data_IF_362217711350
#
_entry.id   IF_362217711350
#
_cell.length_a   1.000
_cell.length_b   1.000
_cell.length_c   1.000
_cell.angle_alpha   90.00
_cell.angle_beta   90.00
_cell.angle_gamma   90.00
#
_symmetry.space_group_name_H-M   'P 1'
#
loop_
_entity.id
_entity.type
_entity.pdbx_description
1 polymer ?
#
# COMPACT_ATOMS: atom_id res chain seq x y z
N UNK A 1 -0.28 9.35 -23.74
CA UNK A 1 0.26 7.97 -23.50
C UNK A 1 0.97 7.31 -22.22
N UNK A 2 1.03 6.27 -21.75
CA UNK A 2 1.05 5.75 -19.94
C UNK A 2 2.38 5.70 -20.19
N UNK A 3 3.28 5.69 -19.62
CA UNK A 3 4.59 5.39 -19.40
C UNK A 3 4.62 3.99 -18.81
N UNK A 4 5.42 3.03 -19.11
CA UNK A 4 5.69 1.83 -19.06
C UNK A 4 6.13 1.41 -17.15
N UNK A 5 5.56 0.95 -16.69
CA UNK A 5 6.10 0.82 -15.04
C UNK A 5 6.69 -0.70 -15.14
N UNK A 6 7.28 -1.09 -14.36
CA UNK A 6 8.13 -1.79 -13.93
C UNK A 6 7.93 -2.16 -12.26
N UNK A 7 7.43 -3.65 -11.89
CA UNK A 7 6.93 -3.95 -10.59
C UNK A 7 8.18 -5.07 -9.74
N UNK A 8 8.83 -4.65 -8.82
CA UNK A 8 9.88 -5.26 -8.94
C UNK A 8 10.30 -5.05 -7.08
N UNK A 9 11.20 -6.25 -6.64
CA UNK A 9 11.04 -6.30 -5.30
C UNK A 9 12.11 -4.96 -5.03
N UNK A 10 12.25 -3.85 -3.70
CA UNK A 10 13.01 -3.56 -3.48
C UNK A 10 14.30 -3.90 -2.89
N UNK A 11 15.41 -2.91 -3.08
CA UNK A 11 17.00 -3.11 -2.67
C UNK A 11 17.08 -2.17 -1.85
N UNK A 12 18.53 -2.21 -1.41
CA UNK A 12 18.83 -1.57 -0.56
C UNK A 12 19.29 -0.33 -0.96
N UNK A 13 19.44 -0.44 -2.01
CA UNK A 13 19.54 1.37 -2.67
C UNK A 13 18.32 1.68 -2.79
N UNK A 14 16.94 1.47 -2.92
CA UNK A 14 15.92 1.92 -2.52
C UNK A 14 15.37 2.70 -1.50
N UNK A 15 16.01 2.13 -0.62
CA UNK A 15 15.50 2.21 0.63
C UNK A 15 15.19 4.01 0.86
N UNK A 16 16.08 4.74 0.75
CA UNK A 16 16.06 6.19 0.85
C UNK A 16 14.98 6.97 -0.22
N UNK A 17 14.89 6.40 -1.00
CA UNK A 17 13.50 7.45 -1.71
C UNK A 17 12.34 6.52 -1.29
N UNK A 18 12.42 5.37 -0.99
CA UNK A 18 11.38 5.22 -0.30
C UNK A 18 10.82 5.80 1.18
N UNK A 19 11.59 5.89 1.97
CA UNK A 19 11.93 6.85 3.23
C UNK A 19 10.78 8.46 2.56
N UNK A 20 11.61 8.66 1.63
CA UNK A 20 11.41 9.96 1.07
C UNK A 20 9.86 10.57 0.94
N UNK A 21 9.04 8.96 0.13
CA UNK A 21 8.23 8.98 -0.51
C UNK A 21 7.37 9.02 0.90
N UNK A 22 7.58 8.07 2.14
CA UNK A 22 6.62 8.04 2.50
C UNK A 22 6.21 8.84 3.90
N UNK A 23 7.85 10.14 4.17
CA UNK A 23 7.62 10.98 4.48
C UNK A 23 6.77 12.32 4.06
N UNK A 24 7.18 11.93 2.88
CA UNK A 24 5.75 13.20 2.10
C UNK A 24 4.23 12.89 1.94
N UNK A 25 3.96 11.68 2.33
CA UNK A 25 2.71 11.15 2.45
C UNK A 25 2.63 11.31 3.87
N UNK A 26 3.63 12.02 4.88
CA UNK A 26 2.86 11.56 6.18
C UNK A 26 3.10 10.31 7.10
N UNK A 27 3.34 9.42 6.44
CA UNK A 27 3.97 7.86 7.16
C UNK A 27 5.07 9.05 7.96
N UNK A 28 5.06 7.51 9.34
CA UNK A 28 6.56 7.98 10.02
C UNK A 28 7.82 6.91 9.63
N UNK A 29 8.79 6.87 10.48
CA UNK A 29 9.77 5.84 10.04
C UNK A 29 9.65 4.63 9.55
N UNK A 30 9.79 3.59 8.61
CA UNK A 30 9.63 2.34 8.46
C UNK A 30 10.33 1.78 8.52
N UNK A 31 10.07 0.53 9.44
CA UNK A 31 11.16 -0.83 10.14
C UNK A 31 11.06 -1.56 8.99
N UNK A 32 12.20 -1.59 8.02
CA UNK A 32 12.94 -2.75 7.23
C UNK A 32 11.85 -2.59 5.71
N UNK A 33 12.25 -3.53 4.91
CA UNK A 33 11.46 -2.89 3.31
C UNK A 33 11.64 -4.64 2.66
N UNK A 34 11.41 -5.68 3.90
CA UNK A 34 11.58 -6.72 3.56
C UNK A 34 10.31 -7.08 2.91
N UNK A 35 10.20 -7.57 1.67
CA UNK A 35 8.49 -7.97 1.12
C UNK A 35 7.76 -6.58 0.13
N UNK A 36 8.80 -5.43 0.32
CA UNK A 36 8.77 -4.72 -0.37
C UNK A 36 8.14 -4.20 -1.81
N UNK A 37 7.38 -3.96 -2.57
CA UNK A 37 7.26 -3.66 -4.35
C UNK A 37 7.38 -2.28 -4.59
N UNK A 38 8.22 -1.89 -5.68
CA UNK A 38 8.29 -0.49 -6.06
C UNK A 38 8.21 -0.50 -7.20
N UNK A 39 7.69 0.74 -7.66
CA UNK A 39 6.87 0.73 -9.30
C UNK A 39 7.92 1.67 -10.10
N UNK A 40 8.43 1.61 -10.94
CA UNK A 40 9.47 2.52 -11.25
C UNK A 40 8.90 2.81 -12.85
N UNK A 41 9.41 3.59 -12.87
CA UNK A 41 9.47 4.33 -14.55
C UNK A 41 10.52 3.96 -15.83
N UNK A 42 10.00 4.20 -16.83
CA UNK A 42 11.74 3.86 -17.80
C UNK A 42 12.49 4.28 -17.37
N UNK A 43 13.19 6.01 -17.04
CA UNK A 43 14.71 5.72 -16.50
C UNK A 43 14.59 5.46 -15.55
N UNK A 44 13.67 4.71 -14.67
CA UNK A 44 14.62 3.90 -13.22
C UNK A 44 14.27 4.64 -12.12
N UNK A 45 13.12 5.70 -12.24
CA UNK A 45 13.12 6.81 -10.90
C UNK A 45 11.69 5.86 -10.15
N UNK A 46 11.96 5.51 -8.92
CA UNK A 46 10.54 4.81 -8.19
C UNK A 46 9.44 5.86 -8.35
N UNK A 47 8.15 5.92 -8.69
CA UNK A 47 7.00 6.02 -8.33
C UNK A 47 6.07 5.87 -7.46
N UNK A 48 6.68 4.77 -6.69
CA UNK A 48 5.42 4.36 -6.11
C UNK A 48 6.31 3.28 -4.94
N UNK A 49 5.58 2.44 -3.67
CA UNK A 49 5.92 1.43 -3.96
C UNK A 49 4.78 1.07 -2.68
N UNK A 50 4.78 -0.45 -2.59
CA UNK A 50 3.48 -0.84 -1.37
C UNK A 50 4.77 -2.09 -0.48
N UNK A 51 4.59 -1.96 0.97
CA UNK A 51 5.49 -2.71 1.20
C UNK A 51 4.28 -3.42 2.25
N UNK A 52 4.53 -4.93 2.24
CA UNK A 52 3.67 -5.91 2.70
C UNK A 52 4.31 -6.45 4.06
N UNK A 53 3.65 -6.45 4.91
CA UNK A 53 3.94 -7.14 5.91
C UNK A 53 3.16 -8.49 6.61
N UNK A 54 3.92 -9.71 6.77
CA UNK A 54 3.12 -10.56 6.79
C UNK A 54 3.14 -10.89 8.36
N UNK A 55 1.97 -10.75 8.76
CA UNK A 55 1.72 -11.81 10.44
C UNK A 55 0.74 -13.02 10.57
N UNK A 56 1.57 -13.93 10.82
CA UNK A 56 0.74 -15.33 11.36
C UNK A 56 -0.11 -15.63 9.91
N UNK A 57 0.43 -15.23 8.90
CA UNK A 57 0.19 -15.78 7.58
C UNK A 57 -0.66 -14.79 6.98
N UNK A 58 -1.71 -14.12 7.07
CA UNK A 58 -1.74 -12.54 6.79
C UNK A 58 -0.47 -11.70 6.19
N UNK A 59 -1.56 -11.65 4.90
CA UNK A 59 -0.42 -10.56 4.40
C UNK A 59 -0.93 -8.97 4.37
N UNK A 60 -0.33 -7.73 5.35
CA UNK A 60 -0.87 -6.71 5.45
C UNK A 60 0.04 -5.49 4.59
N UNK A 61 -0.99 -4.46 3.94
CA UNK A 61 -0.04 -3.78 2.95
C UNK A 61 0.15 -2.82 4.37
N UNK A 62 0.86 -1.84 4.51
CA UNK A 62 1.65 -1.23 5.19
C UNK A 62 2.83 -0.26 5.02
N UNK A 63 2.84 0.19 4.27
CA UNK A 63 1.63 1.33 3.67
C UNK A 63 1.99 0.43 1.90
N UNK A 64 1.17 1.50 1.16
CA UNK A 64 1.29 2.07 0.04
C UNK A 64 1.81 3.38 -0.23
N UNK A 65 2.25 3.76 -0.81
CA UNK A 65 2.35 5.14 -1.33
C UNK A 65 2.73 5.51 -2.65
N UNK A 66 2.04 6.74 -3.09
CA UNK A 66 2.28 6.74 -4.40
C UNK A 66 2.62 8.18 -4.94
N UNK A 67 3.82 8.97 -5.98
CA UNK A 67 4.18 10.12 -5.70
C UNK A 67 3.28 10.44 -5.78
N UNK A 68 3.26 11.90 -5.21
CA UNK A 68 2.12 12.56 -5.25
C UNK A 68 1.67 13.54 -6.82
N UNK A 69 2.90 13.43 -7.23
CA UNK A 69 2.87 13.84 -9.05
C UNK A 69 1.99 13.25 -10.17
N UNK A 70 2.21 11.85 -9.31
CA UNK A 70 2.33 11.02 -10.51
C UNK A 70 1.05 10.34 -10.24
N UNK A 71 0.11 10.72 -9.46
CA UNK A 71 -1.82 9.99 -8.82
C UNK A 71 -2.33 10.10 -10.29
N UNK A 72 -2.96 9.05 -9.91
CA UNK A 72 -3.81 8.97 -11.30
C UNK A 72 -3.36 8.53 -12.96
N UNK A 73 -1.97 7.72 -12.48
CA UNK A 73 -1.57 7.09 -13.62
C UNK A 73 -1.50 5.66 -13.51
N UNK A 74 -2.56 5.09 -12.92
CA UNK A 74 -2.70 3.96 -12.28
C UNK A 74 -1.15 3.07 -11.72
N UNK A 75 -0.63 3.69 -10.97
CA UNK A 75 0.74 3.28 -9.96
C UNK A 75 -0.19 2.48 -8.88
N UNK A 76 -0.64 2.74 -8.35
CA UNK A 76 -1.26 2.08 -6.70
C UNK A 76 -2.43 1.01 -7.47
N UNK A 77 -2.92 0.84 -8.26
CA UNK A 77 -3.29 -0.08 -8.90
C UNK A 77 -2.77 -1.26 -9.50
N UNK A 78 -1.74 -0.59 -10.16
CA UNK A 78 -0.51 -1.70 -10.80
C UNK A 78 0.01 -2.43 -9.03
N UNK A 79 0.17 -1.77 -8.22
CA UNK A 79 1.18 -2.02 -7.18
C UNK A 79 0.21 -2.69 -6.59
N UNK A 80 -0.99 -2.65 -6.11
CA UNK A 80 -1.69 -3.48 -5.63
C UNK A 80 -2.34 -4.66 -6.36
N UNK A 81 -2.11 -4.61 -7.23
CA UNK A 81 -2.35 -6.12 -8.55
C UNK A 81 -1.29 -7.22 -7.95
N UNK A 82 -0.27 -6.16 -8.48
CA UNK A 82 1.22 -7.13 -7.72
C UNK A 82 1.48 -7.86 -6.72
N UNK A 83 0.57 -6.98 -5.46
CA UNK A 83 0.83 -7.77 -4.57
C UNK A 83 0.19 -8.81 -3.93
N UNK A 84 -1.49 -8.55 -4.94
CA UNK A 84 -2.12 -9.15 -4.33
C UNK A 84 -1.68 -11.00 -5.41
N UNK A 85 -0.92 -10.68 -5.90
CA UNK A 85 -0.26 -11.67 -7.20
C UNK A 85 0.44 -12.28 -6.74
N UNK A 86 1.52 -11.73 -5.86
CA UNK A 86 2.38 -12.57 -5.02
C UNK A 86 1.87 -13.21 -3.37
N UNK A 87 1.11 -12.33 -3.23
CA UNK A 87 0.44 -12.97 -1.38
C UNK A 87 -0.71 -13.53 -1.41
N UNK A 88 -1.57 -13.17 -2.15
CA UNK A 88 -3.09 -13.56 -2.39
C UNK A 88 -3.70 -12.96 -1.37
N UNK A 89 -4.87 -13.12 -0.10
CA UNK A 89 -5.60 -12.15 0.14
C UNK A 89 -5.13 -11.14 0.41
N UNK A 90 -5.26 -9.79 0.88
CA UNK A 90 -4.29 -8.75 1.92
C UNK A 90 -4.87 -7.85 2.18
N UNK A 91 -4.58 -7.41 3.21
CA UNK A 91 -5.64 -6.65 4.43
C UNK A 91 -5.07 -5.68 4.33
N UNK A 92 -5.62 -4.41 4.82
CA UNK A 92 -5.34 -3.03 5.27
C UNK A 92 -6.23 -2.02 5.51
N UNK A 93 -5.59 -1.09 6.62
CA UNK A 93 -6.10 -0.21 6.87
C UNK A 93 -6.61 1.23 5.80
N UNK A 94 -7.13 1.65 5.20
CA UNK A 94 -7.55 2.71 4.45
C UNK A 94 -7.60 4.41 4.67
N UNK A 95 -7.06 4.93 4.50
CA UNK A 95 -7.67 6.41 4.80
C UNK A 95 -8.81 6.47 4.68
N UNK A 96 -9.66 7.29 5.34
CA UNK A 96 -11.24 7.35 4.87
C UNK A 96 -11.11 8.24 3.59
N UNK A 97 -10.32 9.32 3.11
CA UNK A 97 -10.46 9.90 1.25
C UNK A 97 -9.95 8.53 0.89
N UNK A 98 -9.02 7.44 0.65
CA UNK A 98 -9.23 6.67 -0.11
C UNK A 98 -9.90 5.56 -0.40
N UNK A 99 -10.70 5.47 0.33
CA UNK A 99 -12.05 4.57 0.71
C UNK A 99 -12.21 3.95 -0.90
N UNK A 100 -13.04 5.11 -1.94
CA UNK A 100 -13.62 5.36 -2.73
C UNK A 100 -12.44 4.28 -4.15
N UNK A 101 -11.09 4.35 -4.02
CA UNK A 101 -10.26 3.73 -4.59
C UNK A 101 -10.33 2.13 -4.37
N UNK A 102 -10.49 2.17 -3.51
CA UNK A 102 -9.89 0.51 -3.21
C UNK A 102 -11.49 0.13 -3.09
N UNK A 103 -12.21 0.61 -2.98
CA UNK A 103 -13.78 -0.05 -3.63
C UNK A 103 -13.78 -0.80 -5.00
N UNK A 104 -13.33 0.32 -6.12
CA UNK A 104 -13.17 0.40 -7.29
C UNK A 104 -12.32 -0.33 -7.71
N UNK A 105 -11.40 -0.96 -6.52
CA UNK A 105 -10.63 -2.50 -7.26
C UNK A 105 -11.51 -3.29 -6.16
N UNK A 106 -12.39 -3.33 -5.92
CA UNK A 106 -13.20 -4.53 -5.68
C UNK A 106 -12.80 -4.94 -4.54
N UNK A 107 -12.34 -4.05 -3.55
CA UNK A 107 -11.98 -3.90 -1.97
C UNK A 107 -13.25 -4.09 -1.04
N UNK A 108 -13.16 -4.86 0.14
CA UNK A 108 -14.69 -4.89 1.51
C UNK A 108 -14.36 -3.99 1.98
N UNK A 109 -14.61 -3.69 3.05
CA UNK A 109 -14.39 -3.49 4.38
C UNK A 109 -14.53 -4.57 5.44
N UNK A 110 -14.04 -4.41 5.82
CA UNK A 110 -13.95 -5.78 7.09
C UNK A 110 -14.26 -5.74 8.75
N UNK A 111 -14.31 -6.12 9.57
CA UNK A 111 -14.54 -6.01 10.50
C UNK A 111 -13.01 -5.37 11.56
N UNK A 112 -12.73 -4.40 12.58
CA UNK A 112 -11.52 -3.87 12.90
C UNK A 112 -11.02 -5.27 13.50
N UNK A 113 -11.76 -6.59 14.03
CA UNK A 113 -10.83 -7.90 14.30
C UNK A 113 -10.28 -8.70 13.17
N UNK A 114 -10.45 -8.34 12.23
CA UNK A 114 -9.95 -8.87 11.15
C UNK A 114 -8.40 -8.25 10.93
N UNK A 115 -8.14 -7.13 11.73
CA UNK A 115 -6.81 -6.41 11.52
C UNK A 115 -5.96 -6.93 12.92
N UNK A 116 -4.67 -7.31 12.87
CA UNK A 116 -4.07 -7.35 13.29
C UNK A 116 -3.51 -6.13 14.31
N UNK A 117 -3.59 -6.34 15.89
CA UNK A 117 -3.12 -5.37 16.57
C UNK A 117 -2.15 -4.83 16.10
N UNK A 118 -1.05 -5.33 15.46
CA UNK A 118 0.12 -4.48 15.22
C UNK A 118 0.08 -3.65 14.27
N UNK A 119 -0.64 -3.67 13.32
CA UNK A 119 -1.68 -3.05 12.19
C UNK A 119 -2.24 -1.98 12.65
N UNK A 120 -3.47 -2.20 13.56
CA UNK A 120 -3.89 -1.54 14.01
C UNK A 120 -3.65 -0.29 14.94
N UNK A 121 -3.18 -0.82 15.66
CA UNK A 121 -2.23 0.27 16.71
C UNK A 121 -1.50 1.88 16.11
N UNK A 122 -1.36 1.50 14.57
CA UNK A 122 -0.89 2.55 14.19
C UNK A 122 -1.77 3.87 13.80
N UNK A 123 -3.14 3.36 13.44
CA UNK A 123 -4.16 4.07 13.65
C UNK A 123 -4.90 4.56 15.15
N UNK A 124 -4.40 3.85 16.14
CA UNK A 124 -5.49 4.26 17.34
C UNK A 124 -4.32 4.85 18.04
N UNK A 125 -2.60 5.47 17.76
CA UNK A 125 -1.94 5.85 18.48
C UNK A 125 -1.63 7.09 16.92
N UNK A 126 -2.55 6.88 15.86
CA UNK A 126 -2.32 8.55 15.52
C UNK A 126 -3.37 9.61 15.52
N UNK A 127 -2.28 11.01 15.54
CA UNK A 127 -3.50 12.26 16.29
C UNK A 127 -4.24 12.79 15.12
N UNK A 128 -4.32 12.20 13.93
CA UNK A 128 -4.91 12.41 12.86
C UNK A 128 -6.00 11.70 12.75
N UNK A 129 -6.60 10.42 13.75
CA UNK A 129 -7.17 9.32 13.72
C UNK A 129 -8.79 10.07 13.34
N UNK A 130 -8.85 10.70 14.05
CA UNK A 130 -10.52 11.51 13.92
C UNK A 130 -11.27 12.25 12.66
N UNK A 131 -9.83 12.72 11.77
CA UNK A 131 -10.17 13.48 10.44
C UNK A 131 -9.91 12.62 9.22
N UNK A 132 -9.17 11.46 9.79
CA UNK A 132 -8.65 10.34 8.38
C UNK A 132 -9.61 9.59 8.73
N UNK A 133 -10.38 9.40 9.55
CA UNK A 133 -11.47 7.93 9.49
C UNK A 133 -10.81 6.37 8.62
N UNK A 134 -10.27 6.08 9.46
CA UNK A 134 -9.60 4.90 9.03
C UNK A 134 -10.47 3.82 8.79
N UNK A 135 -10.71 2.63 7.72
CA UNK A 135 -11.16 2.10 7.36
C UNK A 135 -11.00 0.73 7.04
N UNK A 136 -11.26 -0.53 7.84
CA UNK A 136 -10.31 -1.78 7.84
C UNK A 136 -10.96 -2.16 6.46
N UNK A 137 -9.51 -2.56 5.27
CA UNK A 137 -10.04 -2.95 4.45
C UNK A 137 -10.02 -4.54 3.53
N UNK A 138 -10.24 -5.37 2.82
CA UNK A 138 -9.40 -6.48 2.37
C UNK A 138 -9.97 -6.50 0.83
N UNK A 139 -8.30 -7.10 0.69
CA UNK A 139 -8.45 -7.33 -0.80
C UNK A 139 -8.00 -9.09 -1.10
N UNK A 140 -9.50 -9.55 -1.70
CA UNK A 140 -9.81 -11.34 -2.04
C UNK A 140 -8.53 -11.51 -3.02
N UNK A 141 -8.01 -13.01 -2.54
CA UNK A 141 -7.00 -13.73 -3.36
C UNK A 141 -7.69 -14.03 -4.61
N UNK A 142 -7.02 -13.45 -6.03
CA UNK A 142 -7.48 -13.60 -7.03
C UNK A 142 -8.98 -12.35 -7.36
N UNK A 143 -8.75 -11.60 -6.85
CA UNK A 143 -10.27 -10.97 -6.66
C UNK A 143 -10.64 -9.71 -7.15
N UNK A 144 -9.73 -9.01 -8.09
CA UNK A 144 -9.91 -8.16 -8.36
C UNK A 144 -10.58 -8.63 -10.24
N UNK A 145 -11.67 -8.19 -10.76
CA UNK A 145 -12.65 -8.87 -11.26
C UNK A 145 -12.06 -7.94 -13.05
N UNK A 146 -11.88 -8.56 -13.76
CA UNK A 146 -11.06 -7.66 -14.86
C UNK A 146 -12.19 -6.73 -15.83
#
# INVERSE_FOLDING_TARGET
MREKLTIRLACKTDEERIMELGRKAGMGTLEGFDETLVACLEDGTIAGFCRVRTIEGVAYINPIVVDESLRRCGIGTTLMDAAQSAHGELRFVARGCAVPFYRALGCDEVPWSDIDPAIACDCDECAGFDSCRPIPMRMQAGGRRA
#
